data_IF_540276418798
#
_entry.id   IF_540276418798
#
_cell.length_a   1.000
_cell.length_b   1.000
_cell.length_c   1.000
_cell.angle_alpha   90.00
_cell.angle_beta   90.00
_cell.angle_gamma   90.00
#
_symmetry.space_group_name_H-M   'P 1'
#
loop_
_entity.id
_entity.type
_entity.pdbx_description
1 polymer ?
#
# COMPACT_ATOMS: atom_id res chain seq x y z
N UNK A 1 -12.14 14.85 21.53
CA UNK A 1 -12.67 14.34 20.69
C UNK A 1 -11.92 13.48 19.77
N UNK A 2 -12.76 12.84 19.32
CA UNK A 2 -11.70 11.56 18.17
C UNK A 2 -11.35 11.92 17.09
N UNK A 3 -9.84 11.99 16.52
CA UNK A 3 -9.97 12.49 14.97
C UNK A 3 -10.60 11.34 14.00
N UNK A 4 -10.00 11.52 12.76
CA UNK A 4 -10.44 10.64 11.68
C UNK A 4 -9.03 9.67 12.01
N UNK A 5 -9.77 8.04 11.40
CA UNK A 5 -9.57 7.06 11.76
C UNK A 5 -9.23 6.70 9.81
N UNK A 6 -7.83 6.20 9.77
CA UNK A 6 -7.62 5.54 8.90
C UNK A 6 -7.10 3.87 8.72
N UNK A 7 -7.33 3.18 8.61
CA UNK A 7 -7.15 2.13 8.45
C UNK A 7 -6.26 1.74 7.49
N UNK A 8 -5.06 0.97 7.86
CA UNK A 8 -3.77 0.95 7.02
C UNK A 8 -3.63 -1.08 6.93
N UNK A 9 -3.93 -1.55 5.88
CA UNK A 9 -3.31 -3.15 5.82
C UNK A 9 -2.03 -2.68 5.14
N UNK A 10 -1.21 -4.00 5.62
CA UNK A 10 0.50 -3.55 5.70
C UNK A 10 0.80 -5.00 5.27
N UNK A 11 1.47 -5.15 3.85
CA UNK A 11 1.34 -6.82 3.56
C UNK A 11 2.56 -6.88 2.87
N UNK A 12 3.00 -8.04 2.19
CA UNK A 12 3.97 -8.08 1.15
C UNK A 12 4.21 -9.48 0.40
N UNK A 13 4.56 -9.04 -0.74
CA UNK A 13 4.87 -10.01 -1.74
C UNK A 13 5.91 -10.36 -2.00
N UNK A 14 6.27 -12.26 -2.75
CA UNK A 14 7.49 -12.50 -3.07
C UNK A 14 8.19 -11.89 -4.34
N UNK A 15 8.99 -11.66 -4.93
CA UNK A 15 9.97 -10.94 -5.89
C UNK A 15 9.50 -11.97 -7.08
N UNK A 16 9.49 -13.11 -7.25
CA UNK A 16 9.13 -14.06 -8.34
C UNK A 16 7.98 -15.02 -7.80
N UNK A 17 7.25 -15.01 -8.49
CA UNK A 17 5.97 -16.10 -8.68
C UNK A 17 5.91 -16.44 -10.05
N UNK A 18 5.78 -17.63 -10.26
CA UNK A 18 5.23 -18.79 -11.23
C UNK A 18 6.28 -18.09 -12.59
N UNK A 19 7.38 -18.10 -11.74
CA UNK A 19 8.94 -17.59 -13.09
C UNK A 19 8.90 -16.08 -13.71
N UNK A 20 7.88 -15.51 -13.41
CA UNK A 20 7.26 -13.87 -13.28
C UNK A 20 8.36 -12.97 -12.78
N UNK A 21 9.27 -12.75 -12.87
CA UNK A 21 9.78 -11.49 -11.72
C UNK A 21 8.78 -9.91 -11.75
N UNK A 22 8.61 -9.85 -10.41
CA UNK A 22 7.34 -8.92 -10.32
C UNK A 22 8.18 -7.61 -10.08
N UNK A 23 8.18 -6.71 -11.52
CA UNK A 23 9.04 -5.20 -11.03
C UNK A 23 8.86 -4.44 -10.15
N UNK A 24 7.52 -4.27 -9.26
CA UNK A 24 7.25 -3.37 -8.54
C UNK A 24 7.54 -3.47 -7.74
N UNK A 25 7.92 -2.56 -6.44
CA UNK A 25 8.76 -2.40 -5.22
C UNK A 25 7.33 -2.41 -3.98
N UNK A 26 6.76 -1.78 -4.63
CA UNK A 26 5.13 -1.12 -3.59
C UNK A 26 4.22 -1.57 -4.61
N UNK A 27 2.94 -2.05 -3.36
CA UNK A 27 1.60 -1.82 -4.90
C UNK A 27 0.70 -1.25 -3.61
N UNK A 28 -0.30 -0.88 -4.33
CA UNK A 28 -1.26 -0.20 -3.80
C UNK A 28 -2.78 -0.44 -4.43
N UNK A 29 -3.48 -1.70 -3.33
CA UNK A 29 -4.65 -2.48 -3.60
C UNK A 29 -5.89 -1.26 -3.53
N UNK A 30 -6.97 -0.89 -4.41
CA UNK A 30 -7.94 -0.37 -4.02
C UNK A 30 -9.52 -0.64 -5.38
N UNK A 31 -10.35 -0.23 -4.85
CA UNK A 31 -11.80 0.06 -5.41
C UNK A 31 -11.36 0.87 -5.96
N UNK A 32 -10.87 2.13 -6.03
CA UNK A 32 -10.86 3.32 -6.35
C UNK A 32 -11.85 4.60 -5.55
N UNK A 33 -12.16 4.06 -4.44
CA UNK A 33 -13.09 4.54 -3.45
C UNK A 33 -12.50 5.01 -2.44
N UNK A 34 -11.15 4.83 -2.46
CA UNK A 34 -10.37 5.49 -1.10
C UNK A 34 -9.30 6.52 -1.21
N UNK A 35 -9.86 7.96 -0.97
CA UNK A 35 -8.84 8.97 -1.59
C UNK A 35 -7.64 8.96 -0.87
N UNK A 36 -7.54 8.42 0.06
CA UNK A 36 -5.95 8.14 1.24
C UNK A 36 -5.46 7.04 -0.13
N UNK A 37 -5.63 6.03 -0.65
CA UNK A 37 -5.18 4.78 -1.16
C UNK A 37 -4.88 5.77 -2.42
N UNK A 38 -5.49 6.49 -2.98
CA UNK A 38 -5.20 7.17 -4.16
C UNK A 38 -3.92 8.65 -4.19
N UNK A 39 -4.49 9.13 -2.86
CA UNK A 39 -2.78 10.03 -2.75
C UNK A 39 -1.55 9.19 -2.50
N UNK A 40 -2.00 8.42 -1.84
CA UNK A 40 -0.56 7.03 -1.46
C UNK A 40 -0.01 6.74 -2.98
N UNK A 41 -0.76 6.33 -3.50
CA UNK A 41 -0.60 5.43 -5.10
C UNK A 41 0.18 7.20 -5.47
N UNK A 42 -0.11 7.67 -6.07
CA UNK A 42 -0.02 9.37 -6.83
C UNK A 42 1.90 9.68 -6.25
N UNK A 43 1.54 9.87 -4.56
CA UNK A 43 3.22 10.04 -4.04
C UNK A 43 4.37 8.90 -4.63
N UNK A 44 3.84 7.86 -4.56
CA UNK A 44 4.42 6.47 -4.69
C UNK A 44 5.12 6.71 -6.02
N UNK A 45 4.21 6.79 -7.18
CA UNK A 45 4.26 6.63 -8.16
C UNK A 45 5.53 8.07 -9.02
N UNK A 46 5.07 9.06 -8.52
CA UNK A 46 6.41 10.34 -7.93
C UNK A 46 7.85 9.62 -7.34
N UNK A 47 7.53 9.29 -6.86
CA UNK A 47 8.58 8.40 -6.20
C UNK A 47 9.90 7.57 -6.59
N UNK A 48 8.84 6.18 -7.03
CA UNK A 48 9.11 5.24 -7.62
C UNK A 48 8.97 4.93 -9.24
N UNK A 49 8.09 5.61 -9.98
CA UNK A 49 7.72 5.15 -11.23
C UNK A 49 7.03 4.27 -11.66
N UNK A 50 7.32 3.23 -12.77
CA UNK A 50 6.63 2.23 -13.23
C UNK A 50 6.72 1.22 -11.66
N UNK A 51 7.88 1.07 -10.34
CA UNK A 51 7.89 0.41 -9.35
C UNK A 51 6.87 0.55 -9.01
N UNK A 52 5.94 1.57 -8.73
CA UNK A 52 4.68 1.65 -7.66
C UNK A 52 3.37 0.90 -8.30
N UNK A 53 3.18 -0.03 -7.80
CA UNK A 53 2.27 -1.02 -8.72
C UNK A 53 0.59 -0.20 -8.63
N UNK A 54 -0.49 0.15 -9.29
CA UNK A 54 -1.58 0.48 -9.38
C UNK A 54 -2.59 -1.33 -9.29
N UNK A 55 -3.03 -1.36 -7.81
CA UNK A 55 -3.79 -3.00 -8.21
C UNK A 55 -2.86 -4.30 -8.73
N UNK A 56 -1.49 -4.16 -8.14
CA UNK A 56 -0.26 -5.01 -9.03
C UNK A 56 0.70 -5.11 -7.48
N UNK A 57 0.88 -6.49 -6.74
CA UNK A 57 0.83 -7.75 -7.69
C UNK A 57 -0.38 -8.53 -7.91
N UNK A 58 -1.53 -8.09 -7.32
CA UNK A 58 -3.02 -8.46 -6.97
C UNK A 58 -3.49 -7.51 -7.23
N UNK A 59 -4.92 -7.46 -7.27
CA UNK A 59 -6.27 -6.08 -7.29
C UNK A 59 -6.99 -6.53 -6.23
N UNK A 60 -7.43 -5.57 -5.68
CA UNK A 60 -8.87 -5.70 -4.42
C UNK A 60 -10.06 -5.92 -5.46
N UNK A 61 -10.16 -7.23 -5.18
CA UNK A 61 -11.67 -8.01 -5.40
C UNK A 61 -12.25 -8.50 -4.15
N UNK A 62 -13.23 -9.35 -4.39
CA UNK A 62 -14.18 -9.86 -2.93
C UNK A 62 -13.65 -11.26 -2.57
N UNK A 63 -12.45 -11.31 -2.30
CA UNK A 63 -11.60 -12.05 -1.75
C UNK A 63 -10.61 -11.02 -0.97
N UNK A 64 -10.63 -10.10 -0.59
CA UNK A 64 -10.42 -9.31 0.37
C UNK A 64 -11.26 -9.72 1.26
N UNK A 65 -10.61 -9.49 2.41
CA UNK A 65 -11.25 -10.08 4.03
C UNK A 65 -10.79 -7.91 5.04
N UNK A 66 -9.72 -7.53 5.06
CA UNK A 66 -9.27 -6.75 6.19
C UNK A 66 -10.66 -5.61 5.79
N UNK A 67 -10.17 -4.60 4.69
CA UNK A 67 -11.09 -3.51 4.44
C UNK A 67 -12.60 -3.69 4.00
N UNK A 68 -13.01 -4.97 3.58
CA UNK A 68 -14.37 -4.94 3.63
C UNK A 68 -14.95 -5.26 4.80
N UNK A 69 -14.18 -5.83 5.52
CA UNK A 69 -14.92 -6.50 7.08
C UNK A 69 -14.28 -4.72 7.85
N UNK A 70 -13.41 -4.05 8.21
CA UNK A 70 -13.31 -3.38 8.93
C UNK A 70 -13.48 -1.70 8.64
N UNK A 71 -13.30 -1.62 6.94
CA UNK A 71 -13.02 -0.56 6.80
C UNK A 71 -14.58 0.18 6.32
N UNK A 72 -15.26 -0.49 5.00
CA UNK A 72 -16.28 -0.57 4.57
C UNK A 72 -17.48 -0.01 5.78
N UNK A 73 -17.95 -0.98 6.81
CA UNK A 73 -18.92 -1.38 7.15
C UNK A 73 -19.05 0.55 8.24
N UNK A 74 -18.07 1.25 8.68
CA UNK A 74 -17.54 2.34 8.72
C UNK A 74 -17.01 3.51 8.26
N UNK A 75 -17.27 3.16 7.29
CA UNK A 75 -17.15 4.48 6.11
C UNK A 75 -15.13 5.56 6.39
N UNK A 76 -14.30 4.24 6.92
CA UNK A 76 -13.18 4.46 6.97
C UNK A 76 -12.40 4.74 5.48
N UNK A 77 -11.37 5.72 5.63
CA UNK A 77 -10.59 5.70 4.31
C UNK A 77 -9.44 4.86 4.86
N UNK A 78 -8.90 4.24 3.78
CA UNK A 78 -8.06 3.14 4.02
C UNK A 78 -7.03 3.11 3.39
N UNK A 79 -6.09 1.86 3.44
CA UNK A 79 -5.29 1.86 2.24
C UNK A 79 -4.31 0.03 2.61
N UNK A 80 -4.67 -0.48 1.59
CA UNK A 80 -4.04 -1.81 1.48
C UNK A 80 -2.61 -1.68 0.71
N UNK A 81 -1.40 -1.94 1.10
CA UNK A 81 -0.20 -1.78 0.59
C UNK A 81 0.83 -3.00 0.64
N UNK A 82 0.99 -3.26 -0.40
CA UNK A 82 2.25 -4.49 -0.63
C UNK A 82 3.40 -3.94 -0.56
N UNK A 83 4.49 -4.03 0.25
CA UNK A 83 5.79 -4.57 -0.50
C UNK A 83 6.89 -5.64 -0.35
N UNK A 84 7.51 -5.29 -2.00
CA UNK A 84 8.14 -6.31 -2.43
C UNK A 84 9.05 -7.23 -0.92
N UNK A 85 9.07 -8.33 -1.11
CA UNK A 85 9.56 -8.87 0.58
C UNK A 85 11.00 -8.85 0.37
N UNK A 86 11.81 -8.82 -0.42
CA UNK A 86 13.60 -8.87 -1.00
C UNK A 86 13.83 -7.43 -0.46
N UNK A 87 12.81 -6.25 -0.14
CA UNK A 87 13.25 -5.35 0.20
C UNK A 87 13.58 -4.91 2.00
N UNK A 88 12.69 -5.85 2.45
CA UNK A 88 12.44 -5.93 3.90
C UNK A 88 13.18 -7.05 4.44
N UNK A 89 13.87 -7.78 4.04
CA UNK A 89 14.29 -8.70 4.03
C UNK A 89 15.16 -8.78 5.11
N UNK A 90 16.22 -7.73 5.60
CA UNK A 90 17.23 -7.47 6.28
C UNK A 90 16.85 -6.25 7.44
N UNK A 91 17.10 -5.90 8.76
CA UNK A 91 17.07 -4.74 9.27
C UNK A 91 16.96 -3.44 8.75
N UNK A 92 18.74 -3.40 7.61
CA UNK A 92 18.64 -2.21 6.95
C UNK A 92 17.60 -1.65 5.78
N UNK A 93 17.22 -2.92 5.54
CA UNK A 93 15.57 -2.17 4.29
C UNK A 93 14.99 -2.48 4.57
N UNK A 94 14.51 -2.69 6.03
CA UNK A 94 12.72 -2.61 6.99
C UNK A 94 13.17 -0.55 7.00
N UNK A 95 14.31 -0.43 7.54
CA UNK A 95 14.51 1.07 7.99
C UNK A 95 14.28 1.63 6.74
N UNK A 96 14.60 1.58 5.49
CA UNK A 96 14.50 2.56 4.57
C UNK A 96 12.91 2.53 4.29
N UNK A 97 12.43 1.19 3.96
CA UNK A 97 11.09 1.47 4.08
C UNK A 97 10.22 2.10 5.03
N UNK A 98 10.67 2.09 6.12
CA UNK A 98 9.53 2.61 7.14
C UNK A 98 10.09 3.88 6.92
N UNK A 99 11.23 4.62 6.29
CA UNK A 99 11.41 6.09 5.96
C UNK A 99 10.83 5.94 5.05
N UNK A 100 10.30 6.11 3.60
CA UNK A 100 10.28 6.19 2.95
C UNK A 100 8.48 5.92 2.80
N UNK A 101 7.99 4.77 3.80
CA UNK A 101 6.51 5.14 4.39
C UNK A 101 5.81 5.84 5.04
N UNK A 102 6.99 6.37 6.11
CA UNK A 102 6.54 7.39 7.20
C UNK A 102 6.40 8.62 6.49
N UNK A 103 7.01 9.12 5.27
CA UNK A 103 7.22 10.08 5.01
C UNK A 103 6.02 10.62 3.76
N UNK A 104 5.52 9.26 2.84
CA UNK A 104 4.74 8.76 2.38
C UNK A 104 3.03 9.41 2.36
N UNK A 105 2.83 8.62 3.59
CA UNK A 105 1.66 8.31 4.91
C UNK A 105 1.19 9.48 5.36
N UNK A 106 2.28 10.63 5.95
CA UNK A 106 2.51 11.34 6.92
C UNK A 106 2.04 12.55 5.54
N UNK A 107 2.62 12.53 3.95
CA UNK A 107 1.83 13.57 3.12
C UNK A 107 0.39 13.76 2.39
N UNK A 108 0.13 11.87 2.31
CA UNK A 108 -1.10 12.07 2.09
C UNK A 108 -2.18 12.33 3.17
N UNK A 109 -1.70 12.23 4.54
CA UNK A 109 -3.02 12.62 5.28
C UNK A 109 -3.25 14.06 5.69
N UNK A 110 -2.09 14.64 5.15
CA UNK A 110 -2.17 16.46 5.40
C UNK A 110 -2.44 16.80 4.04
N UNK A 111 -2.32 16.09 2.90
CA UNK A 111 -2.29 16.60 1.41
C UNK A 111 -4.11 17.48 1.01
#
# INVERSE_FOLDING_TARGET
MGGPTILVSLHSFTPVMGGFVRPWRMGVLHRHDSTFSSRVLALLQRELDEAAGDNEPYRMDETDNTVPLHADPRGLDYLELEVRQDLIAEAPGQDEVADILARILTEAVYA
#
